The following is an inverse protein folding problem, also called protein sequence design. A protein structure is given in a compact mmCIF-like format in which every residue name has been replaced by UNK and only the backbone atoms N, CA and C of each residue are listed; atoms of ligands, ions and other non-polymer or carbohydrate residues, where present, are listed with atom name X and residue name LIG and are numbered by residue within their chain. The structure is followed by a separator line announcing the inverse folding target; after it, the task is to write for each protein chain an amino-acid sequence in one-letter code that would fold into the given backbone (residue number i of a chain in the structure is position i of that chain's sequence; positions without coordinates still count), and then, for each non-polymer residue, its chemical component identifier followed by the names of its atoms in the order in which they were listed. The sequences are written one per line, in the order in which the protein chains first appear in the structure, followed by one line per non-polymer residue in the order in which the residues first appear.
data_IF_776146553466
#
_entry.id   IF_776146553466
#
_cell.length_a   1.000
_cell.length_b   1.000
_cell.length_c   1.000
_cell.angle_alpha   90.00
_cell.angle_beta   90.00
_cell.angle_gamma   90.00
#
_symmetry.space_group_name_H-M   'P 1'
#
loop_
_entity.id
_entity.type
_entity.pdbx_description
1 polymer ?
#
# COMPACT_ATOMS: atom_id res chain seq x y z
N UNK A 1 12.30 11.36 -9.02
CA UNK A 1 12.09 10.25 -8.99
C UNK A 1 12.93 9.02 -8.66
N UNK A 2 12.86 9.16 -7.08
CA UNK A 2 13.72 7.87 -6.69
C UNK A 2 12.75 7.35 -5.67
N UNK A 3 11.48 7.58 -5.30
CA UNK A 3 10.53 7.01 -4.39
C UNK A 3 10.50 5.80 -4.88
N UNK A 4 9.78 5.33 -6.10
CA UNK A 4 9.69 4.32 -6.53
C UNK A 4 10.39 3.05 -7.17
N UNK A 5 12.04 3.24 -7.16
CA UNK A 5 13.18 2.91 -7.19
C UNK A 5 13.41 1.71 -6.02
N UNK A 6 13.97 0.67 -6.10
CA UNK A 6 14.53 -0.33 -5.34
C UNK A 6 15.24 0.63 -3.85
N UNK A 7 14.95 0.13 -2.72
CA UNK A 7 15.62 0.86 -1.93
C UNK A 7 16.84 0.30 -1.47
N UNK A 8 17.35 1.19 -0.98
CA UNK A 8 19.05 0.56 -0.62
C UNK A 8 19.08 0.26 0.73
N UNK A 9 18.07 -0.08 1.76
CA UNK A 9 17.70 -0.81 3.06
C UNK A 9 18.64 -2.43 3.11
N UNK A 10 19.20 -2.42 4.15
CA UNK A 10 19.33 -4.08 4.65
C UNK A 10 18.50 -5.08 3.90
N UNK A 11 17.12 -4.87 4.09
CA UNK A 11 16.43 -5.52 3.50
C UNK A 11 16.88 -6.03 2.43
N UNK A 12 16.59 -4.92 1.28
CA UNK A 12 16.71 -5.18 -0.14
C UNK A 12 18.52 -5.79 -0.26
N UNK A 13 19.38 -5.77 0.10
CA UNK A 13 20.53 -5.66 0.11
C UNK A 13 20.61 -7.65 0.13
N UNK A 14 20.00 -7.24 1.64
CA UNK A 14 19.91 -9.27 1.60
C UNK A 14 19.20 -10.10 0.81
N UNK A 15 17.93 -9.43 -0.36
CA UNK A 15 17.44 -9.90 -1.38
C UNK A 15 18.14 -9.76 -2.65
N UNK A 16 18.65 -8.69 -3.06
CA UNK A 16 19.86 -9.04 -4.18
C UNK A 16 21.16 -9.32 -3.74
N UNK A 17 21.73 -9.70 -2.61
CA UNK A 17 22.46 -10.14 -2.13
C UNK A 17 23.67 -9.33 -2.38
N UNK A 18 24.05 -8.39 -3.17
CA UNK A 18 24.87 -7.42 -3.01
C UNK A 18 24.17 -5.64 -3.82
N UNK A 19 25.42 -4.61 -3.69
CA UNK A 19 25.00 -3.70 -4.12
C UNK A 19 25.12 -3.34 -5.55
N UNK A 20 25.89 -4.39 -5.99
CA UNK A 20 25.84 -4.25 -7.66
C UNK A 20 24.55 -5.06 -8.22
N UNK A 21 24.39 -5.90 -7.79
CA UNK A 21 22.63 -6.87 -7.68
C UNK A 21 22.05 -5.79 -7.93
N UNK A 22 21.79 -4.86 -6.78
CA UNK A 22 20.56 -3.77 -6.41
C UNK A 22 20.71 -3.07 -7.77
N UNK A 23 21.78 -2.55 -8.32
CA UNK A 23 22.42 -1.23 -9.16
C UNK A 23 21.75 -1.80 -10.40
N UNK A 24 21.99 -3.48 -10.58
CA UNK A 24 21.76 -3.60 -11.76
C UNK A 24 20.34 -4.29 -11.99
N UNK A 25 19.54 -3.82 -10.61
CA UNK A 25 17.70 -4.39 -10.84
C UNK A 25 17.50 -2.58 -11.06
N UNK A 26 18.23 -1.47 -10.44
CA UNK A 26 17.81 -0.37 -10.50
C UNK A 26 18.22 0.15 -11.92
N UNK A 27 19.14 -0.36 -13.10
CA UNK A 27 19.25 0.24 -14.40
C UNK A 27 18.33 -1.18 -15.02
N UNK A 28 17.36 -1.59 -14.61
CA UNK A 28 16.70 -2.63 -15.68
C UNK A 28 15.33 -1.65 -15.21
N UNK A 29 14.91 -1.74 -14.02
CA UNK A 29 13.69 -0.64 -13.92
C UNK A 29 13.94 0.70 -14.96
N UNK A 30 15.30 1.53 -14.73
CA UNK A 30 14.98 2.81 -15.46
C UNK A 30 14.80 2.36 -16.89
N UNK A 31 15.00 0.86 -17.49
CA UNK A 31 14.74 0.99 -19.17
C UNK A 31 13.44 0.59 -19.15
N UNK A 32 12.68 0.04 -18.13
CA UNK A 32 11.41 -0.52 -18.01
C UNK A 32 10.22 0.65 -18.21
N UNK A 33 10.66 1.98 -18.20
CA UNK A 33 9.76 3.07 -18.13
C UNK A 33 9.80 3.63 -17.42
N UNK A 34 8.67 4.92 -17.13
CA UNK A 34 8.11 5.58 -16.10
C UNK A 34 6.66 5.26 -15.70
N UNK A 35 6.25 5.42 -14.34
CA UNK A 35 5.27 5.08 -13.63
C UNK A 35 5.32 3.04 -13.72
N UNK A 36 6.12 2.83 -13.29
CA UNK A 36 6.57 0.94 -12.34
C UNK A 36 7.37 1.58 -11.19
N UNK A 37 6.14 0.92 -10.44
CA UNK A 37 6.82 0.81 -8.89
C UNK A 37 7.29 -0.43 -8.66
N UNK A 38 8.45 -0.49 -7.74
CA UNK A 38 9.74 -1.32 -7.92
C UNK A 38 8.46 -2.57 -7.05
N UNK A 39 8.39 -3.50 -6.54
CA UNK A 39 8.23 -3.99 -5.06
C UNK A 39 8.74 -4.02 -4.09
N UNK A 40 10.06 -3.96 -3.72
CA UNK A 40 11.27 -3.49 -3.26
C UNK A 40 11.59 -2.12 -2.81
N UNK A 41 10.41 -0.92 -3.68
CA UNK A 41 10.48 0.31 -3.32
C UNK A 41 10.18 0.72 -2.08
N UNK A 42 10.29 2.35 -1.39
CA UNK A 42 10.05 2.44 -0.03
C UNK A 42 8.72 3.12 -0.06
N UNK A 43 8.14 3.40 -1.49
CA UNK A 43 6.20 4.05 -1.38
C UNK A 43 5.39 2.65 -1.87
N UNK A 44 6.27 1.55 -2.16
CA UNK A 44 4.77 -0.06 -1.85
C UNK A 44 4.87 -0.21 -0.51
N UNK A 45 6.61 -0.32 0.23
CA UNK A 45 6.42 -0.75 1.60
C UNK A 45 5.18 0.06 2.30
N UNK A 46 5.41 1.32 2.29
CA UNK A 46 4.38 2.75 3.03
C UNK A 46 3.01 2.49 2.61
N UNK A 47 2.65 2.04 1.09
CA UNK A 47 1.57 2.32 0.80
C UNK A 47 0.60 0.62 1.40
N UNK A 48 1.55 -0.29 1.04
CA UNK A 48 1.10 -1.77 1.87
C UNK A 48 0.59 -1.38 2.96
N UNK A 49 1.78 -0.89 4.30
CA UNK A 49 1.10 -0.43 5.43
C UNK A 49 -0.09 0.25 5.74
N UNK A 50 -0.16 1.36 4.95
CA UNK A 50 -1.58 2.40 4.80
C UNK A 50 -2.40 1.15 4.28
N UNK A 51 -2.48 0.36 3.94
CA UNK A 51 -3.63 -0.31 3.13
C UNK A 51 -3.71 -1.46 4.34
N UNK A 52 -2.61 -2.09 4.97
CA UNK A 52 -2.74 -3.03 6.00
C UNK A 52 -3.52 -2.63 7.32
N UNK A 53 -3.35 -1.04 7.39
CA UNK A 53 -4.05 -0.73 8.63
C UNK A 53 -5.70 -0.60 7.94
N UNK A 54 -5.43 0.30 7.16
CA UNK A 54 -7.20 0.13 6.56
C UNK A 54 -8.22 -1.14 6.29
N UNK A 55 -7.17 -2.06 6.54
CA UNK A 55 -7.99 -3.66 6.26
C UNK A 55 -8.15 -4.09 7.65
N UNK A 56 -7.47 -3.29 8.47
CA UNK A 56 -7.86 -4.31 10.08
C UNK A 56 -8.43 -3.78 10.52
N UNK A 57 -8.46 -1.97 9.81
CA UNK A 57 -9.75 -1.23 10.76
C UNK A 57 -11.18 -1.59 10.29
N UNK A 58 -11.29 -1.83 8.99
CA UNK A 58 -12.72 -2.75 8.21
C UNK A 58 -13.38 -3.35 8.93
N UNK A 59 -11.90 -4.08 8.59
CA UNK A 59 -12.74 -6.02 9.13
C UNK A 59 -13.03 -6.19 10.92
N UNK A 60 -12.26 -5.36 11.25
CA UNK A 60 -13.04 -4.82 12.81
C UNK A 60 -14.10 -4.23 12.67
N UNK A 61 -14.49 -2.90 12.11
CA UNK A 61 -15.30 -1.71 12.42
C UNK A 61 -16.61 -2.16 11.48
N UNK A 62 -16.44 -3.13 10.61
CA UNK A 62 -17.90 -3.14 9.41
C UNK A 62 -18.78 -4.91 10.18
N UNK A 63 -18.48 -5.97 11.05
CA UNK A 63 -18.67 -6.55 11.65
C UNK A 63 -19.75 -6.10 13.14
N UNK A 64 -19.15 -5.04 13.64
CA UNK A 64 -19.55 -4.41 14.65
C UNK A 64 -21.05 -3.39 14.21
N UNK A 65 -20.68 -2.72 13.42
CA UNK A 65 -21.63 -1.60 12.61
C UNK A 65 -22.71 -2.62 12.31
N UNK A 66 -22.36 -3.57 11.64
CA UNK A 66 -23.52 -4.46 11.02
C UNK A 66 -24.58 -4.38 12.61
N UNK A 67 -23.70 -5.36 13.11
CA UNK A 67 -24.40 -6.08 14.19
C UNK A 67 -25.28 -5.15 14.77
N UNK A 68 -24.38 -4.27 15.81
CA UNK A 68 -25.17 -2.89 16.88
C UNK A 68 -25.44 -1.76 16.52
N UNK A 69 -25.17 -1.29 15.17
CA UNK A 69 -25.38 -0.22 14.94
C UNK A 69 -26.32 0.41 13.52
N UNK A 70 -27.22 -0.83 13.37
CA UNK A 70 -28.04 -0.54 11.90
C UNK A 70 -28.91 0.79 11.31
N UNK A 71 -28.85 1.51 12.83
CA UNK A 71 -29.43 2.88 12.26
C UNK A 71 -27.98 3.96 12.16
N UNK A 72 -27.07 3.84 12.52
CA UNK A 72 -26.16 4.78 12.47
C UNK A 72 -25.59 4.96 11.58
N UNK A 73 -25.65 3.32 10.51
CA UNK A 73 -25.20 2.99 9.32
C UNK A 73 -25.73 4.06 7.62
N UNK A 74 -26.92 4.54 7.94
CA UNK A 74 -27.45 5.43 7.38
C UNK A 74 -26.57 6.70 7.36
N UNK A 75 -26.63 7.11 8.72
CA UNK A 75 -25.94 8.27 8.73
C UNK A 75 -24.73 8.83 7.52
N UNK A 76 -24.77 10.22 7.25
CA UNK A 76 -23.69 10.66 5.90
C UNK A 76 -22.24 10.63 6.33
N UNK A 77 -22.28 10.76 7.49
CA UNK A 77 -20.50 10.18 8.07
C UNK A 77 -20.31 8.67 7.64
N UNK A 78 -21.08 7.55 8.20
CA UNK A 78 -20.73 6.10 7.91
C UNK A 78 -20.50 6.40 6.36
N UNK A 79 -21.47 6.67 5.66
CA UNK A 79 -21.53 6.57 4.08
C UNK A 79 -20.02 6.78 3.39
N UNK A 80 -20.12 8.12 3.93
CA UNK A 80 -18.48 8.97 3.59
C UNK A 80 -17.37 7.99 3.70
N UNK A 81 -17.24 7.61 5.02
CA UNK A 81 -15.83 6.85 5.59
C UNK A 81 -16.47 5.71 4.27
N UNK A 82 -17.16 5.07 4.49
CA UNK A 82 -17.03 3.58 3.81
C UNK A 82 -16.75 3.80 2.56
N UNK A 83 -17.18 4.91 1.93
CA UNK A 83 -16.99 5.07 0.07
C UNK A 83 -15.60 5.68 0.27
N UNK A 84 -14.96 6.15 0.88
CA UNK A 84 -13.37 6.86 0.84
C UNK A 84 -12.34 5.63 1.02
N UNK A 85 -12.79 4.39 1.80
CA UNK A 85 -11.77 3.31 2.30
C UNK A 85 -12.24 2.94 1.08
N UNK A 86 -13.46 2.16 0.26
CA UNK A 86 -13.66 1.47 -0.88
C UNK A 86 -12.78 2.06 -1.92
N UNK A 87 -12.87 3.44 -2.27
CA UNK A 87 -11.77 4.36 -2.81
C UNK A 87 -10.20 3.96 -2.85
N UNK A 88 -9.69 3.73 -1.78
CA UNK A 88 -8.83 3.74 -1.36
C UNK A 88 -8.50 2.00 -1.93
N UNK A 89 -9.09 1.66 -1.85
CA UNK A 89 -9.15 -0.06 -1.81
C UNK A 89 -9.34 -0.42 -3.22
N UNK A 90 -10.01 0.24 -4.23
CA UNK A 90 -10.04 0.39 -5.26
C UNK A 90 -8.80 1.10 -6.03
N UNK A 91 -7.86 1.86 -5.40
CA UNK A 91 -6.70 2.42 -5.81
C UNK A 91 -5.46 1.55 -6.13
N UNK A 92 -5.81 0.77 -5.07
CA UNK A 92 -4.82 -0.59 -4.57
C UNK A 92 -4.49 -1.62 -6.35
#
# INVERSE_FOLDING_TARGET
MDLLKPSDNKLALKLFGSRKGLLKERLRQQRAGHCIIHPCSNFRFYWDLIMLILLITNVIVLPVAIAFFSDEINSARWIIFNVISDAFFLFD
#
